data_IF_206034502400
#
_entry.id   IF_206034502400
#
_cell.length_a   1.000
_cell.length_b   1.000
_cell.length_c   1.000
_cell.angle_alpha   90.00
_cell.angle_beta   90.00
_cell.angle_gamma   90.00
#
_symmetry.space_group_name_H-M   'P 1'
#
loop_
_entity.id
_entity.type
_entity.pdbx_description
1 polymer ?
#
# COMPACT_ATOMS: atom_id res chain seq x y z
N UNK A 1 11.96 -23.06 13.42
CA UNK A 1 13.02 -21.75 13.57
C UNK A 1 13.30 -20.96 13.07
N UNK A 2 12.55 -19.67 13.31
CA UNK A 2 12.29 -18.25 12.37
C UNK A 2 14.17 -17.98 12.15
N UNK A 3 14.33 -18.71 11.17
CA UNK A 3 15.75 -18.01 10.10
C UNK A 3 15.50 -16.45 10.18
N UNK A 4 16.40 -15.84 11.15
CA UNK A 4 16.36 -14.35 10.55
C UNK A 4 16.66 -13.66 9.12
N UNK A 5 15.75 -13.26 8.54
CA UNK A 5 16.06 -12.79 6.96
C UNK A 5 17.29 -11.41 6.71
N UNK A 6 17.86 -11.99 5.61
CA UNK A 6 19.53 -11.64 5.62
C UNK A 6 19.29 -10.35 4.87
N UNK A 7 20.40 -9.41 5.12
CA UNK A 7 20.45 -7.75 5.30
C UNK A 7 21.30 -7.50 4.73
N UNK A 8 22.30 -8.38 4.13
CA UNK A 8 23.62 -7.56 4.14
C UNK A 8 24.02 -8.26 2.48
N UNK A 9 23.15 -8.13 1.59
CA UNK A 9 23.20 -8.09 0.46
C UNK A 9 24.19 -7.45 -0.29
N UNK A 10 25.00 -7.91 -1.69
CA UNK A 10 25.60 -6.91 -2.06
C UNK A 10 25.38 -6.63 -3.13
N UNK A 11 25.33 -5.96 -4.36
CA UNK A 11 25.05 -5.78 -5.08
C UNK A 11 25.35 -6.79 -6.70
N UNK A 12 26.73 -7.67 -6.66
CA UNK A 12 26.92 -8.33 -7.44
C UNK A 12 26.07 -9.71 -6.99
N UNK A 13 25.34 -9.94 -5.86
CA UNK A 13 24.67 -10.83 -5.37
C UNK A 13 22.81 -10.66 -5.67
N UNK A 14 22.51 -9.45 -5.81
CA UNK A 14 21.31 -8.95 -6.45
C UNK A 14 21.00 -8.76 -7.63
N UNK A 15 22.28 -8.61 -8.55
CA UNK A 15 22.85 -8.72 -10.17
C UNK A 15 22.57 -10.74 -10.57
N UNK A 16 23.29 -11.26 -9.73
CA UNK A 16 23.14 -12.40 -10.21
C UNK A 16 21.41 -13.41 -9.72
N UNK A 17 20.68 -12.50 -9.03
CA UNK A 17 18.93 -12.95 -8.96
C UNK A 17 18.68 -13.02 -9.86
N UNK A 18 18.86 -11.57 -10.51
CA UNK A 18 18.18 -10.81 -11.96
C UNK A 18 18.63 -11.62 -13.23
N UNK A 19 19.67 -12.19 -13.30
CA UNK A 19 20.42 -12.94 -14.18
C UNK A 19 19.53 -14.31 -14.18
N UNK A 20 19.53 -14.42 -13.15
CA UNK A 20 18.53 -16.13 -13.14
C UNK A 20 17.77 -16.71 -14.68
N UNK A 21 17.14 -17.47 -14.73
CA UNK A 21 16.13 -18.01 -15.30
C UNK A 21 14.88 -17.76 -14.54
N UNK A 22 13.72 -17.30 -15.54
CA UNK A 22 12.24 -16.54 -14.38
C UNK A 22 12.29 -18.16 -13.52
N UNK A 23 11.97 -19.13 -14.50
CA UNK A 23 11.33 -20.10 -13.49
C UNK A 23 12.57 -20.63 -12.03
N UNK A 24 13.78 -20.40 -12.31
CA UNK A 24 14.08 -20.57 -11.42
C UNK A 24 14.42 -19.32 -10.02
N UNK A 25 14.12 -18.05 -10.50
CA UNK A 25 13.76 -16.91 -9.35
C UNK A 25 12.31 -17.55 -8.90
N UNK A 26 11.44 -17.91 -9.65
CA UNK A 26 10.16 -18.29 -9.11
C UNK A 26 10.38 -19.45 -8.22
N UNK A 27 10.81 -20.54 -8.00
CA UNK A 27 11.16 -21.52 -7.29
C UNK A 27 12.03 -21.26 -5.76
N UNK A 28 13.48 -20.06 -6.29
CA UNK A 28 13.86 -19.67 -5.04
C UNK A 28 12.88 -18.68 -4.50
N UNK A 29 12.62 -17.80 -4.88
CA UNK A 29 11.19 -16.79 -4.18
C UNK A 29 10.54 -18.06 -3.24
N UNK A 30 9.51 -19.27 -4.01
CA UNK A 30 8.48 -19.84 -3.25
C UNK A 30 9.60 -20.52 -2.14
N UNK A 31 11.09 -21.00 -2.38
CA UNK A 31 11.55 -21.88 -1.18
C UNK A 31 11.74 -20.82 0.13
N UNK A 32 12.12 -19.71 -0.17
CA UNK A 32 12.44 -18.25 0.74
C UNK A 32 10.72 -18.05 1.18
N UNK A 33 10.32 -18.00 0.86
CA UNK A 33 8.97 -17.51 1.01
C UNK A 33 8.52 -18.77 2.17
N UNK A 34 8.15 -19.90 2.14
CA UNK A 34 8.06 -20.75 2.65
C UNK A 34 8.99 -21.32 4.15
N UNK A 35 10.30 -20.52 4.35
CA UNK A 35 11.08 -20.70 5.33
C UNK A 35 11.19 -19.53 6.17
N UNK A 36 10.01 -18.10 5.78
CA UNK A 36 9.84 -16.94 6.77
C UNK A 36 8.33 -16.91 6.55
N UNK A 37 7.51 -16.97 5.97
CA UNK A 37 6.43 -16.85 5.85
C UNK A 37 4.98 -18.20 6.35
N UNK A 38 4.04 -18.19 6.32
CA UNK A 38 3.14 -18.91 6.10
C UNK A 38 2.81 -19.37 4.84
N UNK A 39 2.90 -20.60 4.50
CA UNK A 39 3.26 -21.18 2.88
C UNK A 39 1.91 -21.03 1.76
N UNK A 40 1.01 -20.83 2.62
CA UNK A 40 -0.49 -20.38 2.16
C UNK A 40 -1.25 -19.57 2.37
N UNK A 41 -0.69 -18.52 2.90
CA UNK A 41 -1.44 -17.62 3.20
C UNK A 41 -1.04 -15.95 2.04
N UNK A 42 -2.53 -15.56 2.03
CA UNK A 42 -2.54 -14.88 1.24
C UNK A 42 -3.17 -13.14 2.18
N UNK A 43 -2.49 -12.46 2.01
CA UNK A 43 -3.14 -11.00 2.66
C UNK A 43 -4.15 -10.60 1.22
N UNK A 44 -5.38 -10.65 1.77
CA UNK A 44 -6.57 -9.87 0.74
C UNK A 44 -6.32 -8.35 1.21
N UNK A 45 -6.14 -7.36 0.27
CA UNK A 45 -5.64 -5.65 0.91
C UNK A 45 -6.89 -5.20 0.14
N UNK A 46 -7.82 -4.19 0.57
CA UNK A 46 -8.35 -3.04 0.02
C UNK A 46 -7.65 -1.81 -0.01
N UNK A 47 -7.48 -0.82 -1.17
CA UNK A 47 -7.24 0.48 -0.82
C UNK A 47 -8.28 1.39 -0.76
N UNK A 48 -8.21 1.98 -0.39
CA UNK A 48 -9.39 3.90 -0.20
C UNK A 48 -8.85 4.61 -0.59
N UNK A 49 -8.87 5.12 -1.34
CA UNK A 49 -8.47 6.87 -1.15
C UNK A 49 -9.15 7.93 -0.65
N UNK A 50 -8.97 8.10 0.33
CA UNK A 50 -9.53 9.41 1.56
C UNK A 50 -9.61 10.53 1.20
N UNK A 51 -8.49 10.66 0.23
CA UNK A 51 -8.55 12.42 -0.66
C UNK A 51 -7.81 12.29 -2.11
N UNK A 52 -8.60 12.34 -2.87
CA UNK A 52 -8.61 11.95 -4.06
C UNK A 52 -7.67 13.65 -5.20
N UNK A 53 -6.88 13.69 -6.01
CA UNK A 53 -6.78 14.46 -6.76
C UNK A 53 -5.59 16.46 -5.83
N UNK A 54 -5.39 17.03 -6.44
CA UNK A 54 -5.20 18.26 -6.06
C UNK A 54 -3.82 18.18 -5.27
N UNK A 55 -2.61 17.06 -5.70
CA UNK A 55 -1.70 17.02 -4.46
C UNK A 55 -0.92 17.85 -5.23
N UNK A 56 -0.29 19.12 -4.29
CA UNK A 56 0.84 19.48 -5.07
C UNK A 56 2.70 18.83 -5.67
N UNK A 57 2.59 17.74 -5.21
CA UNK A 57 3.83 17.46 -5.80
C UNK A 57 3.81 17.15 -7.53
N UNK A 58 5.14 17.04 -7.86
CA UNK A 58 5.56 17.06 -8.85
C UNK A 58 5.89 15.52 -9.55
N UNK A 59 5.08 14.30 -9.22
CA UNK A 59 5.34 13.37 -9.73
C UNK A 59 4.65 12.88 -10.71
N UNK A 60 5.78 12.60 -11.62
CA UNK A 60 5.68 12.63 -12.97
C UNK A 60 4.30 11.34 -13.76
N UNK A 61 4.75 10.20 -12.78
CA UNK A 61 3.75 8.73 -12.94
C UNK A 61 2.11 9.29 -12.61
N UNK A 62 2.27 10.07 -11.59
CA UNK A 62 1.28 10.29 -10.76
C UNK A 62 -0.31 10.89 -11.25
N UNK A 63 -1.47 10.40 -11.09
CA UNK A 63 -2.44 10.59 -11.60
C UNK A 63 -3.11 12.19 -10.75
N UNK A 64 -2.81 12.33 -9.42
CA UNK A 64 -3.01 12.96 -8.52
C UNK A 64 -2.80 14.10 -8.40
N UNK A 65 -1.38 14.44 -8.89
CA UNK A 65 -0.44 15.87 -8.98
C UNK A 65 -1.34 16.78 -9.92
N UNK A 66 -1.65 17.92 -9.31
CA UNK A 66 -2.68 19.72 -9.52
C UNK A 66 -1.27 19.85 -11.00
N UNK A 67 -0.41 19.17 -11.47
CA UNK A 67 0.64 20.04 -12.52
C UNK A 67 0.12 19.10 -13.79
N UNK A 68 -0.29 18.23 -13.98
CA UNK A 68 -0.65 17.12 -14.84
C UNK A 68 -2.38 17.39 -15.21
N UNK A 69 -2.80 17.51 -16.10
CA UNK A 69 -3.95 17.46 -16.37
C UNK A 69 -4.40 15.80 -16.98
N UNK A 70 -4.92 15.13 -16.17
CA UNK A 70 -5.36 13.66 -15.77
C UNK A 70 -6.64 12.92 -16.32
N UNK A 71 -7.57 14.31 -16.34
CA UNK A 71 -9.01 14.03 -16.01
C UNK A 71 -9.42 14.19 -14.88
N UNK A 72 -8.80 13.54 -13.76
CA UNK A 72 -8.79 13.34 -12.33
C UNK A 72 -9.30 14.21 -10.96
N UNK A 73 -11.30 14.28 -11.14
CA UNK A 73 -11.81 15.04 -10.04
C UNK A 73 -10.87 15.08 -9.17
N UNK A 74 -10.89 16.32 -8.53
CA UNK A 74 -10.55 17.18 -6.56
C UNK A 74 -11.48 16.56 -5.90
N UNK A 75 -11.16 15.64 -5.11
CA UNK A 75 -12.06 15.11 -3.37
C UNK A 75 -11.26 15.90 -2.50
N UNK A 76 -12.28 16.06 -1.61
CA UNK A 76 -12.21 16.89 -0.58
C UNK A 76 -11.66 15.08 0.64
N UNK A 77 -11.38 15.26 2.18
CA UNK A 77 -11.08 14.67 2.96
C UNK A 77 -12.14 13.87 3.04
N UNK A 78 -12.79 12.95 2.95
CA UNK A 78 -13.75 11.93 3.27
C UNK A 78 -14.46 12.04 4.64
N UNK A 79 -15.45 12.01 4.93
CA UNK A 79 -15.84 11.80 6.22
C UNK A 79 -15.78 10.42 7.24
N UNK A 80 -15.16 10.64 8.21
CA UNK A 80 -15.31 9.45 9.38
C UNK A 80 -16.00 8.49 8.71
N UNK A 81 -16.98 8.68 8.95
CA UNK A 81 -18.31 7.58 8.83
C UNK A 81 -18.44 6.72 7.15
N UNK A 82 -18.08 7.46 6.68
CA UNK A 82 -18.26 6.89 4.85
C UNK A 82 -16.76 5.83 4.77
N UNK A 83 -15.68 6.56 5.29
CA UNK A 83 -14.08 5.53 5.59
C UNK A 83 -14.77 4.09 6.24
N UNK A 84 -15.09 4.34 7.65
CA UNK A 84 -15.74 3.33 8.29
C UNK A 84 -16.57 2.52 7.56
N UNK A 85 -17.93 2.89 6.85
CA UNK A 85 -18.92 2.31 5.99
C UNK A 85 -17.97 1.04 4.95
N UNK A 86 -16.92 1.93 4.47
CA UNK A 86 -16.26 1.16 3.25
C UNK A 86 -15.44 0.20 3.68
N UNK A 87 -14.53 0.49 5.34
CA UNK A 87 -13.75 -0.17 5.61
C UNK A 87 -14.78 -1.86 5.87
N UNK A 88 -16.07 -1.50 6.43
CA UNK A 88 -16.94 -2.79 6.96
C UNK A 88 -16.69 -3.25 5.59
N UNK A 89 -17.56 -3.08 4.51
CA UNK A 89 -17.80 -3.86 3.35
C UNK A 89 -16.88 -4.15 3.10
N UNK A 90 -15.44 -3.78 2.75
CA UNK A 90 -14.15 -4.51 2.29
C UNK A 90 -13.84 -5.89 3.50
N UNK A 91 -14.30 -5.52 4.67
CA UNK A 91 -14.01 -6.82 5.33
C UNK A 91 -14.77 -7.89 5.34
N UNK A 92 -16.41 -7.54 5.23
CA UNK A 92 -17.27 -8.16 4.17
C UNK A 92 -17.30 -8.72 2.89
N UNK A 93 -16.26 -8.22 2.49
CA UNK A 93 -15.71 -9.00 0.39
C UNK A 93 -14.72 -9.73 0.99
N UNK A 94 -14.30 -10.16 2.26
CA UNK A 94 -13.00 -11.09 2.64
C UNK A 94 -11.82 -10.03 2.75
N UNK A 95 -11.66 -9.08 2.69
CA UNK A 95 -10.39 -7.93 2.95
C UNK A 95 -10.04 -8.45 4.13
N UNK A 96 -8.69 -9.17 4.33
CA UNK A 96 -7.93 -8.75 5.47
C UNK A 96 -7.08 -7.73 6.12
N UNK A 97 -6.46 -6.44 5.59
CA UNK A 97 -6.11 -5.40 5.68
C UNK A 97 -6.70 -4.61 4.24
N UNK A 98 -6.49 -3.39 5.29
CA UNK A 98 -7.34 -1.93 4.76
C UNK A 98 -6.52 -0.99 4.72
N UNK A 99 -6.10 -0.51 3.55
CA UNK A 99 -5.11 0.58 3.33
C UNK A 99 -5.83 1.94 3.16
N UNK A 100 -5.53 2.81 3.45
CA UNK A 100 -5.72 4.31 3.35
C UNK A 100 -4.76 5.43 2.80
N UNK A 101 -4.89 5.80 1.52
CA UNK A 101 -4.07 6.90 0.96
C UNK A 101 -4.98 8.03 0.90
N UNK A 102 -4.07 8.89 0.71
CA UNK A 102 -4.45 10.59 0.33
C UNK A 102 -3.63 11.18 -0.60
N UNK A 103 -4.04 12.08 -1.07
CA UNK A 103 -2.93 13.05 -2.23
C UNK A 103 -2.87 14.48 -1.47
N UNK A 104 -1.59 14.59 -0.33
CA UNK A 104 -1.07 15.56 0.31
C UNK A 104 0.70 15.58 -0.09
N UNK A 105 1.22 16.30 -0.27
CA UNK A 105 2.84 17.35 0.35
C UNK A 105 2.99 16.18 1.76
N UNK A 106 2.22 17.14 2.49
CA UNK A 106 1.95 16.74 3.56
C UNK A 106 0.83 16.81 4.84
N UNK A 107 0.39 16.11 5.98
CA UNK A 107 -0.79 16.34 6.38
C UNK A 107 -0.89 17.59 7.10
N UNK A 108 -1.83 18.57 7.34
CA UNK A 108 -1.95 19.77 8.68
C UNK A 108 -2.45 18.72 9.34
N UNK A 109 -2.16 19.67 10.61
CA UNK A 109 -2.72 19.18 11.99
C UNK A 109 -4.18 18.31 12.27
N UNK A 110 -5.14 19.42 12.07
CA UNK A 110 -6.10 19.42 11.62
C UNK A 110 -6.54 17.95 10.57
N UNK A 111 -5.61 17.60 9.55
CA UNK A 111 -6.04 16.35 8.57
C UNK A 111 -5.57 15.63 9.59
N UNK A 112 -4.42 15.26 9.88
CA UNK A 112 -3.49 14.19 11.38
C UNK A 112 -5.19 14.06 12.03
N UNK A 113 -5.56 14.51 12.88
CA UNK A 113 -7.04 14.16 13.83
C UNK A 113 -7.82 13.75 13.55
N UNK A 114 -8.31 13.92 12.23
CA UNK A 114 -9.26 13.33 11.32
C UNK A 114 -8.87 11.84 10.77
N UNK A 115 -7.34 11.65 9.91
CA UNK A 115 -6.88 10.38 10.13
C UNK A 115 -7.22 9.54 11.30
N UNK A 116 -6.46 10.41 12.64
CA UNK A 116 -6.29 9.42 13.53
C UNK A 116 -8.00 8.72 13.67
N UNK A 117 -8.79 9.56 13.85
CA UNK A 117 -10.38 9.05 14.29
C UNK A 117 -10.34 7.94 12.56
N UNK A 118 -10.74 8.61 11.43
CA UNK A 118 -10.96 7.29 10.72
C UNK A 118 -10.09 6.04 10.73
N UNK A 119 -8.48 6.07 11.30
CA UNK A 119 -7.83 4.74 11.91
C UNK A 119 -8.56 3.98 13.05
N UNK A 120 -9.02 5.08 14.45
CA UNK A 120 -9.56 3.73 15.11
C UNK A 120 -11.01 3.49 14.94
N UNK A 121 -11.65 4.35 14.09
CA UNK A 121 -12.95 3.59 13.52
C UNK A 121 -12.74 2.60 12.72
N UNK A 122 -11.61 1.99 11.56
CA UNK A 122 -11.33 0.99 11.39
C UNK A 122 -10.80 -0.04 12.38
N UNK A 123 -10.14 0.00 13.13
CA UNK A 123 -9.69 -1.06 13.69
C UNK A 123 -10.36 -2.03 14.36
#
# INVERSE_FOLDING_TARGET
MTTTARHDWTPDEVEALFALPFQDLLFEAQRVHREHQAPNTVQMSTLLSVKTGACPEDCAYCPQSIRYDTGLERETLMAVTDVAARAKAAREAGATRFCMGAAWRSPKKRDIEVMSAMIREVK
#
